data_IF_266788813163
#
_entry.id   IF_266788813163
#
_cell.length_a   1.000
_cell.length_b   1.000
_cell.length_c   1.000
_cell.angle_alpha   90.00
_cell.angle_beta   90.00
_cell.angle_gamma   90.00
#
_symmetry.space_group_name_H-M   'P 1'
#
loop_
_entity.id
_entity.type
_entity.pdbx_description
1 polymer ?
#
# COMPACT_ATOMS: atom_id res chain seq x y z
N UNK A 1 46.90 69.09 -67.90
CA UNK A 1 47.15 67.41 -68.45
C UNK A 1 46.72 66.48 -67.93
N UNK A 2 45.18 66.24 -68.69
CA UNK A 2 43.78 65.33 -68.20
C UNK A 2 43.00 65.33 -67.41
N UNK A 3 41.91 66.32 -67.86
CA UNK A 3 40.76 65.54 -68.42
C UNK A 3 40.18 64.88 -67.26
N UNK A 4 38.55 64.88 -67.19
CA UNK A 4 37.56 65.21 -68.12
C UNK A 4 36.22 65.27 -67.05
N UNK A 5 35.29 65.98 -67.60
CA UNK A 5 33.74 65.10 -67.30
C UNK A 5 33.50 64.20 -66.38
N UNK A 6 31.89 64.18 -65.77
CA UNK A 6 30.88 64.82 -66.56
C UNK A 6 29.85 64.54 -65.20
N UNK A 7 29.02 65.57 -65.06
CA UNK A 7 27.13 65.78 -64.86
C UNK A 7 26.45 65.05 -64.54
N UNK A 8 26.03 65.34 -63.42
CA UNK A 8 24.47 65.18 -63.26
C UNK A 8 23.91 65.57 -61.75
N UNK A 9 22.85 66.57 -61.80
CA UNK A 9 21.69 67.08 -61.52
C UNK A 9 20.86 66.61 -59.97
N UNK A 10 21.03 67.04 -59.06
CA UNK A 10 20.39 67.94 -58.48
C UNK A 10 19.09 67.02 -58.12
N UNK A 11 18.26 67.10 -56.72
CA UNK A 11 17.10 67.58 -56.07
C UNK A 11 17.15 67.01 -54.94
N UNK A 12 16.70 67.93 -53.69
CA UNK A 12 16.54 68.27 -52.49
C UNK A 12 15.22 66.81 -51.87
N UNK A 13 15.44 65.99 -50.61
CA UNK A 13 14.22 65.58 -50.44
C UNK A 13 14.28 65.87 -48.77
N UNK A 14 13.40 66.84 -48.28
CA UNK A 14 12.89 66.94 -47.05
C UNK A 14 12.46 65.99 -46.33
N UNK A 15 13.72 66.09 -45.32
CA UNK A 15 13.02 64.62 -44.30
C UNK A 15 11.30 64.72 -43.85
N UNK A 16 10.83 63.81 -44.42
CA UNK A 16 9.63 63.34 -44.00
C UNK A 16 9.56 62.78 -42.53
N UNK A 17 8.99 63.72 -41.58
CA UNK A 17 8.16 62.65 -40.80
C UNK A 17 8.21 61.54 -40.68
N UNK A 18 9.12 60.88 -39.54
CA UNK A 18 8.83 59.50 -39.13
C UNK A 18 7.35 59.65 -38.57
N UNK A 19 6.34 59.37 -38.84
CA UNK A 19 5.34 59.25 -37.88
C UNK A 19 5.78 57.83 -37.13
N UNK A 20 5.35 58.14 -35.55
CA UNK A 20 5.39 56.91 -34.90
C UNK A 20 4.42 56.01 -35.59
N UNK A 21 5.13 55.15 -35.60
CA UNK A 21 4.37 53.95 -35.99
C UNK A 21 3.95 53.26 -34.04
N UNK A 22 2.84 53.78 -34.07
CA UNK A 22 2.37 53.18 -32.56
C UNK A 22 1.78 51.45 -33.40
N UNK A 23 2.53 50.48 -32.95
CA UNK A 23 2.61 49.35 -33.47
C UNK A 23 1.73 48.96 -32.02
N UNK A 24 0.12 48.67 -32.38
CA UNK A 24 -0.42 48.32 -31.32
C UNK A 24 -0.15 47.06 -30.80
N UNK A 25 1.39 46.89 -29.76
CA UNK A 25 1.53 45.72 -29.06
C UNK A 25 1.14 45.48 -27.69
N UNK A 26 -0.39 45.19 -28.59
CA UNK A 26 -2.02 44.81 -26.90
C UNK A 26 -2.41 44.08 -27.33
N UNK A 27 -1.81 42.82 -28.07
CA UNK A 27 -2.34 41.37 -28.17
C UNK A 27 -1.61 40.32 -27.88
N UNK A 28 -1.99 39.67 -26.92
CA UNK A 28 -0.86 38.63 -26.35
C UNK A 28 -0.89 37.25 -27.76
N UNK A 29 0.60 36.57 -28.10
CA UNK A 29 0.40 35.64 -28.47
C UNK A 29 -0.44 34.63 -28.47
N UNK A 30 -0.67 33.76 -29.62
CA UNK A 30 -1.57 32.69 -29.84
C UNK A 30 -1.56 32.09 -28.67
N UNK A 31 -2.77 31.28 -28.07
CA UNK A 31 -2.89 30.48 -26.65
C UNK A 31 -2.13 30.99 -25.56
N UNK A 32 -1.93 32.16 -25.60
CA UNK A 32 -1.86 33.25 -24.49
C UNK A 32 -3.40 33.95 -24.07
N UNK A 33 -3.02 34.93 -22.61
CA UNK A 33 -3.94 35.66 -22.46
C UNK A 33 -3.15 36.27 -21.70
N UNK A 34 -4.04 37.76 -21.05
CA UNK A 34 -3.31 38.69 -20.07
C UNK A 34 -4.33 39.09 -19.03
N UNK A 35 -3.98 38.81 -17.64
CA UNK A 35 -4.40 39.42 -16.39
C UNK A 35 -5.09 40.52 -16.46
N UNK A 36 -5.73 40.56 -15.27
CA UNK A 36 -6.01 42.21 -15.41
C UNK A 36 -5.30 43.16 -14.91
N UNK A 37 -4.80 44.40 -15.57
CA UNK A 37 -3.81 45.27 -14.97
C UNK A 37 -2.21 44.49 -14.66
N UNK A 38 -2.52 43.64 -15.28
CA UNK A 38 -0.54 43.20 -15.71
C UNK A 38 -0.20 43.06 -17.65
N UNK A 39 0.85 43.16 -17.50
CA UNK A 39 1.42 43.76 -19.10
C UNK A 39 1.81 42.14 -19.57
N UNK A 40 2.14 41.19 -18.89
CA UNK A 40 2.50 39.97 -18.74
C UNK A 40 1.54 39.09 -19.45
N UNK A 41 1.97 38.53 -20.65
CA UNK A 41 1.02 36.78 -21.06
C UNK A 41 1.00 36.03 -20.26
N UNK A 42 -0.03 35.05 -20.03
CA UNK A 42 -0.01 33.91 -19.15
C UNK A 42 -0.64 32.75 -20.05
N UNK A 43 0.12 31.70 -19.93
CA UNK A 43 -0.52 30.75 -20.89
C UNK A 43 -1.63 30.37 -20.92
N UNK A 44 -3.04 30.13 -22.05
CA UNK A 44 -4.69 30.16 -21.84
C UNK A 44 -4.38 28.63 -21.10
N UNK A 45 -3.62 27.95 -20.82
CA UNK A 45 -4.16 26.69 -19.54
C UNK A 45 -4.22 27.11 -18.48
N UNK A 46 -3.91 28.51 -18.36
CA UNK A 46 -4.30 29.19 -16.50
C UNK A 46 -5.81 29.76 -16.63
N UNK A 47 -6.26 29.98 -17.68
CA UNK A 47 -7.29 30.21 -17.38
C UNK A 47 -8.81 29.40 -16.99
N UNK A 48 -9.29 29.58 -16.12
CA UNK A 48 -10.58 28.56 -15.78
C UNK A 48 -10.16 27.23 -15.30
N UNK A 49 -8.81 27.30 -14.56
CA UNK A 49 -8.02 25.66 -14.22
C UNK A 49 -8.19 25.58 -12.28
N UNK A 50 -9.29 26.70 -11.74
CA UNK A 50 -9.88 26.14 -10.89
C UNK A 50 -8.28 26.45 -9.72
N UNK A 51 -7.32 27.14 -10.17
CA UNK A 51 -6.06 27.76 -9.17
C UNK A 51 -5.77 29.52 -9.63
N UNK A 52 -5.56 30.31 -8.94
CA UNK A 52 -5.52 31.26 -9.03
C UNK A 52 -4.16 31.30 -9.42
N UNK A 53 -3.95 32.25 -10.72
CA UNK A 53 -2.21 32.56 -10.94
C UNK A 53 -1.85 34.24 -11.09
N UNK A 54 -3.21 34.54 -11.69
CA UNK A 54 -2.97 35.96 -11.91
C UNK A 54 -3.07 37.22 -10.65
N UNK A 55 -2.82 36.60 -9.32
CA UNK A 55 -3.03 36.88 -8.22
C UNK A 55 -3.82 37.89 -7.82
N UNK A 56 -5.03 38.45 -8.63
CA UNK A 56 -6.38 38.92 -8.65
C UNK A 56 -7.26 38.02 -8.86
N UNK A 57 -7.01 37.07 -9.10
CA UNK A 57 -8.26 35.92 -9.82
C UNK A 57 -8.71 36.24 -10.76
N UNK A 58 -8.43 37.34 -12.10
CA UNK A 58 -9.03 37.54 -13.18
C UNK A 58 -9.02 36.58 -14.42
N UNK A 59 -7.99 35.11 -14.32
CA UNK A 59 -7.76 34.05 -14.57
C UNK A 59 -9.31 33.07 -14.74
N UNK A 60 -9.72 32.76 -13.17
CA UNK A 60 -11.03 32.21 -12.86
C UNK A 60 -12.02 32.73 -13.08
N UNK A 61 -12.29 34.35 -13.45
CA UNK A 61 -13.72 35.03 -13.94
C UNK A 61 -14.38 34.23 -15.24
N UNK A 62 -15.38 34.83 -15.36
CA UNK A 62 -16.67 34.48 -16.28
C UNK A 62 -16.23 33.10 -16.91
N UNK A 63 -16.22 31.99 -16.36
CA UNK A 63 -15.43 30.29 -17.26
C UNK A 63 -16.59 30.27 -17.60
N UNK A 64 -18.22 30.21 -17.11
CA UNK A 64 -18.90 29.42 -18.19
C UNK A 64 -19.27 30.24 -19.49
N UNK A 65 -18.28 31.42 -20.30
CA UNK A 65 -18.63 32.12 -21.41
C UNK A 65 -17.38 31.63 -22.02
N UNK A 66 -16.23 31.16 -21.24
CA UNK A 66 -14.85 30.62 -22.01
C UNK A 66 -15.40 29.09 -22.44
N UNK A 67 -14.62 28.65 -23.72
CA UNK A 67 -13.86 27.29 -24.08
C UNK A 67 -12.97 27.26 -23.25
N UNK A 68 -12.69 25.66 -22.62
CA UNK A 68 -11.50 25.39 -22.47
C UNK A 68 -10.55 25.19 -23.34
N UNK A 69 -9.45 25.50 -23.21
CA UNK A 69 -7.91 25.01 -23.83
C UNK A 69 -7.52 23.74 -24.34
N UNK A 70 -8.09 23.17 -23.43
CA UNK A 70 -7.72 21.74 -23.48
C UNK A 70 -8.69 21.10 -24.02
N UNK A 71 -8.95 20.22 -25.39
CA UNK A 71 -9.81 19.37 -26.00
C UNK A 71 -10.20 18.34 -25.43
N UNK A 72 -8.99 17.53 -24.56
CA UNK A 72 -9.76 16.59 -23.62
C UNK A 72 -10.26 16.99 -22.26
N UNK A 73 -10.59 18.19 -21.79
CA UNK A 73 -11.27 18.41 -20.73
C UNK A 73 -12.89 19.13 -21.36
N UNK A 74 -13.30 18.95 -19.67
CA UNK A 74 -14.70 19.00 -19.69
C UNK A 74 -15.28 20.25 -18.93
N UNK A 75 -16.15 20.90 -18.64
CA UNK A 75 -16.33 22.23 -17.81
C UNK A 75 -17.58 21.82 -16.68
N UNK A 76 -17.19 22.34 -15.40
CA UNK A 76 -17.96 22.24 -14.53
C UNK A 76 -19.26 23.26 -14.73
N UNK A 77 -20.35 22.44 -14.48
CA UNK A 77 -22.06 22.99 -14.73
C UNK A 77 -22.23 24.62 -14.23
N UNK A 78 -21.34 24.35 -12.72
CA UNK A 78 -21.97 25.65 -12.38
C UNK A 78 -20.62 27.10 -12.07
N UNK A 79 -19.50 26.51 -11.98
CA UNK A 79 -18.41 27.30 -12.14
C UNK A 79 -17.74 27.35 -13.47
N UNK A 80 -18.03 26.85 -14.69
CA UNK A 80 -17.47 26.92 -15.84
C UNK A 80 -15.62 26.70 -15.54
N UNK A 81 -15.22 26.27 -14.61
CA UNK A 81 -14.13 25.77 -14.50
C UNK A 81 -13.81 24.44 -15.60
N UNK A 82 -12.86 24.30 -15.95
CA UNK A 82 -12.41 23.05 -17.16
C UNK A 82 -11.41 21.95 -16.04
N UNK A 83 -11.45 20.80 -16.31
CA UNK A 83 -11.12 19.38 -15.36
C UNK A 83 -10.43 18.72 -16.77
N UNK A 84 -9.36 18.59 -16.32
CA UNK A 84 -8.44 17.52 -17.18
C UNK A 84 -7.97 16.45 -16.03
N UNK A 85 -7.85 15.68 -17.15
CA UNK A 85 -8.19 14.67 -17.85
C UNK A 85 -10.41 14.15 -18.09
N UNK A 86 -10.72 14.57 -19.22
CA UNK A 86 -11.99 14.25 -19.80
C UNK A 86 -13.06 13.17 -18.72
N UNK A 87 -11.66 12.09 -18.81
CA UNK A 87 -12.45 10.65 -17.91
C UNK A 87 -12.82 10.98 -16.50
N UNK A 88 -12.01 11.99 -15.99
CA UNK A 88 -12.05 12.66 -14.45
C UNK A 88 -14.11 12.91 -14.64
N UNK A 89 -14.80 12.83 -15.34
CA UNK A 89 -15.82 13.08 -15.33
C UNK A 89 -16.61 11.88 -15.10
N UNK A 90 -17.65 11.44 -14.26
CA UNK A 90 -18.06 9.94 -13.58
C UNK A 90 -17.15 9.31 -13.34
N UNK A 91 -15.89 9.62 -12.50
CA UNK A 91 -14.78 8.95 -11.96
C UNK A 91 -15.01 8.69 -10.61
N UNK A 92 -15.93 8.45 -9.99
CA UNK A 92 -16.09 8.60 -8.78
C UNK A 92 -15.76 9.21 -7.94
N UNK A 93 -15.08 10.65 -8.08
CA UNK A 93 -14.39 11.86 -7.21
C UNK A 93 -15.16 12.79 -7.60
N UNK A 94 -15.30 13.50 -6.68
CA UNK A 94 -15.80 15.04 -6.82
C UNK A 94 -14.55 15.70 -7.45
N UNK A 95 -14.16 16.00 -8.60
CA UNK A 95 -13.31 17.19 -9.22
C UNK A 95 -13.61 18.64 -9.65
N UNK A 96 -14.82 18.32 -9.52
CA UNK A 96 -16.18 20.12 -9.58
C UNK A 96 -15.98 20.50 -8.49
N UNK A 97 -16.01 22.12 -8.07
CA UNK A 97 -16.37 22.23 -6.73
C UNK A 97 -17.98 22.34 -6.05
N UNK A 98 -18.93 22.14 -7.45
CA UNK A 98 -20.32 21.89 -7.48
C UNK A 98 -20.43 20.76 -7.13
N UNK A 99 -19.78 18.97 -7.40
CA UNK A 99 -19.63 17.60 -7.88
C UNK A 99 -20.25 17.40 -9.15
N UNK A 100 -21.03 18.44 -9.67
CA UNK A 100 -21.08 18.61 -11.23
C UNK A 100 -20.79 17.25 -12.23
N UNK A 101 -19.16 17.09 -11.92
CA UNK A 101 -18.65 15.85 -12.71
C UNK A 101 -19.29 15.01 -12.34
N UNK A 102 -20.01 14.21 -10.93
CA UNK A 102 -20.64 13.36 -11.15
C UNK A 102 -22.05 12.96 -10.61
N UNK A 103 -22.88 13.75 -11.40
CA UNK A 103 -23.87 14.24 -11.74
C UNK A 103 -24.50 13.56 -12.89
N UNK A 104 -25.87 12.83 -13.07
CA UNK A 104 -26.44 12.27 -14.08
C UNK A 104 -25.62 11.54 -14.99
N UNK A 105 -24.57 10.89 -14.36
CA UNK A 105 -23.72 9.75 -15.37
C UNK A 105 -24.07 9.22 -15.83
N UNK A 106 -25.32 8.44 -15.53
CA UNK A 106 -26.08 7.51 -16.57
C UNK A 106 -26.92 8.21 -18.20
N UNK A 107 -26.82 9.27 -18.29
CA UNK A 107 -27.30 10.32 -19.10
C UNK A 107 -25.88 10.15 -19.99
N UNK A 108 -24.61 10.45 -19.81
CA UNK A 108 -23.01 10.65 -20.02
C UNK A 108 -22.55 9.22 -20.43
N UNK A 109 -21.83 9.76 -21.22
CA UNK A 109 -20.79 8.66 -22.36
C UNK A 109 -19.42 8.48 -21.45
N UNK A 110 -18.93 7.53 -21.44
CA UNK A 110 -17.79 7.38 -20.87
C UNK A 110 -16.76 8.20 -22.15
N UNK A 111 -15.80 8.53 -21.28
CA UNK A 111 -14.64 10.09 -22.00
C UNK A 111 -13.97 8.96 -23.09
N UNK A 112 -14.09 7.60 -22.82
CA UNK A 112 -13.25 6.99 -24.00
C UNK A 112 -14.18 5.64 -24.07
N UNK A 113 -13.79 5.17 -25.40
CA UNK A 113 -14.83 3.56 -25.71
C UNK A 113 -14.62 2.44 -25.10
N UNK A 114 -13.12 2.65 -24.54
CA UNK A 114 -12.92 1.82 -23.82
C UNK A 114 -13.20 1.38 -22.83
N UNK A 115 -13.68 2.90 -21.80
CA UNK A 115 -13.69 2.58 -20.66
C UNK A 115 -15.31 1.72 -20.23
N UNK A 116 -15.55 0.90 -19.10
CA UNK A 116 -16.66 0.32 -18.87
C UNK A 116 -17.14 1.03 -17.86
N UNK A 117 -18.86 1.28 -18.61
CA UNK A 117 -19.58 2.24 -17.72
C UNK A 117 -20.34 1.46 -16.75
N UNK A 118 -20.92 1.28 -15.16
CA UNK A 118 -21.77 1.10 -14.49
C UNK A 118 -22.94 1.00 -14.89
N UNK A 119 -24.03 -0.03 -15.03
CA UNK A 119 -25.34 0.23 -15.50
C UNK A 119 -26.00 0.55 -14.16
N UNK A 120 -25.35 0.41 -13.07
CA UNK A 120 -26.48 1.20 -11.82
C UNK A 120 -26.68 2.73 -11.52
N UNK A 121 -25.28 2.88 -11.69
CA UNK A 121 -24.86 4.70 -11.49
C UNK A 121 -24.15 5.54 -12.61
N UNK A 122 -23.52 4.51 -13.69
CA UNK A 122 -23.20 5.35 -14.49
C UNK A 122 -21.49 6.00 -14.58
N UNK A 123 -21.19 5.76 -13.55
CA UNK A 123 -19.50 5.32 -13.39
C UNK A 123 -18.81 4.71 -14.41
N UNK A 124 -17.58 5.55 -14.37
CA UNK A 124 -16.46 4.75 -15.88
C UNK A 124 -15.55 4.86 -15.49
N UNK A 125 -15.02 3.39 -15.45
CA UNK A 125 -14.00 3.06 -15.02
C UNK A 125 -12.81 2.26 -16.02
N UNK A 126 -11.77 2.42 -15.86
CA UNK A 126 -10.72 2.16 -16.56
C UNK A 126 -10.79 0.47 -16.59
N UNK A 127 -10.57 0.02 -18.02
CA UNK A 127 -10.46 -1.55 -18.68
C UNK A 127 -9.98 -2.46 -17.22
N UNK A 128 -8.88 -1.56 -17.13
CA UNK A 128 -8.36 -2.45 -15.57
C UNK A 128 -9.20 -2.64 -14.52
N UNK A 129 -9.85 -2.25 -14.48
CA UNK A 129 -10.99 -2.43 -12.99
C UNK A 129 -12.17 -3.41 -13.33
N UNK A 130 -11.51 -4.05 -14.71
CA UNK A 130 -13.13 -5.07 -14.93
C UNK A 130 -12.48 -6.34 -14.63
N UNK A 131 -12.92 -7.29 -13.86
CA UNK A 131 -12.41 -8.62 -13.73
C UNK A 131 -10.92 -8.33 -12.01
N UNK A 132 -10.70 -7.37 -11.78
CA UNK A 132 -9.32 -7.27 -10.99
C UNK A 132 -9.62 -7.57 -9.70
N UNK A 133 -10.80 -8.17 -9.33
CA UNK A 133 -11.30 -8.25 -7.86
C UNK A 133 -12.30 -8.44 -6.99
N UNK A 134 -12.51 -6.53 -7.48
CA UNK A 134 -12.97 -5.75 -7.04
C UNK A 134 -14.44 -5.81 -7.07
N UNK A 135 -15.55 -4.93 -6.24
CA UNK A 135 -16.53 -4.43 -6.44
C UNK A 135 -16.12 -3.38 -6.88
N UNK A 136 -16.35 -2.69 -7.77
CA UNK A 136 -16.21 -1.14 -7.84
C UNK A 136 -17.02 -0.42 -8.16
N UNK A 137 -17.89 -1.20 -9.28
CA UNK A 137 -19.13 -0.91 -9.42
C UNK A 137 -20.09 -1.14 -8.29
N UNK A 138 -21.42 -0.15 -7.85
CA UNK A 138 -21.94 -0.58 -6.81
C UNK A 138 -23.44 -1.53 -6.90
N UNK A 139 -23.54 -2.58 -8.05
CA UNK A 139 -24.04 -3.37 -8.46
C UNK A 139 -23.28 -4.79 -8.86
N UNK A 140 -21.77 -4.00 -8.77
CA UNK A 140 -20.85 -5.71 -9.02
C UNK A 140 -20.75 -6.03 -10.33
N UNK A 141 -21.39 -5.05 -11.65
CA UNK A 141 -21.16 -5.48 -12.84
C UNK A 141 -19.91 -5.32 -13.71
N UNK A 142 -19.28 -4.73 -12.98
CA UNK A 142 -17.42 -5.26 -13.33
C UNK A 142 -17.02 -6.38 -12.79
N UNK A 143 -17.44 -7.21 -12.21
CA UNK A 143 -17.00 -8.22 -11.73
C UNK A 143 -17.69 -9.94 -11.90
N UNK A 144 -18.69 -9.36 -13.33
CA UNK A 144 -19.55 -10.43 -14.10
C UNK A 144 -18.91 -11.04 -15.39
N UNK A 145 -19.27 -12.67 -15.56
CA UNK A 145 -18.59 -13.35 -16.24
C UNK A 145 -17.40 -13.15 -17.01
N UNK A 146 -16.40 -12.83 -16.16
CA UNK A 146 -14.96 -12.74 -15.86
C UNK A 146 -14.56 -13.98 -16.51
N UNK A 147 -15.00 -15.23 -16.46
CA UNK A 147 -14.33 -16.08 -16.88
C UNK A 147 -14.56 -16.09 -18.73
N UNK A 148 -14.99 -15.10 -18.90
CA UNK A 148 -15.56 -15.30 -21.14
C UNK A 148 -14.39 -14.08 -21.16
N UNK A 149 -14.13 -13.11 -20.11
CA UNK A 149 -13.40 -11.97 -20.55
C UNK A 149 -11.82 -12.00 -20.74
N UNK A 150 -11.33 -11.90 -21.33
CA UNK A 150 -9.49 -11.72 -21.48
C UNK A 150 -9.06 -10.80 -20.14
N UNK A 151 -8.22 -10.80 -19.70
CA UNK A 151 -7.27 -9.80 -18.80
C UNK A 151 -7.19 -8.50 -19.47
N UNK A 152 -7.38 -7.22 -19.66
CA UNK A 152 -6.79 -6.00 -20.01
C UNK A 152 -5.66 -5.79 -20.51
N UNK A 153 -4.46 -6.12 -19.52
CA UNK A 153 -3.20 -6.35 -19.58
C UNK A 153 -2.55 -7.94 -19.62
N UNK A 154 -1.83 -8.15 -20.88
CA UNK A 154 -1.62 -9.17 -21.58
C UNK A 154 -0.70 -10.14 -20.43
N UNK A 155 -0.08 -9.21 -19.65
CA UNK A 155 0.82 -9.90 -18.62
C UNK A 155 0.41 -10.16 -17.36
N UNK A 156 -1.20 -9.94 -16.87
CA UNK A 156 -1.60 -10.56 -16.15
C UNK A 156 -2.07 -12.22 -16.16
N UNK A 157 -2.10 -12.69 -14.88
CA UNK A 157 -2.69 -13.62 -14.51
C UNK A 157 -3.88 -13.79 -14.44
N UNK A 158 -5.05 -14.97 -15.00
CA UNK A 158 -6.52 -15.04 -15.49
C UNK A 158 -6.23 -16.18 -14.29
N UNK A 159 -7.01 -16.28 -13.45
CA UNK A 159 -7.65 -17.14 -12.50
C UNK A 159 -8.86 -18.39 -12.88
N UNK A 160 -7.96 -19.90 -12.59
CA UNK A 160 -8.80 -20.59 -13.72
C UNK A 160 -10.40 -20.79 -13.73
N UNK A 161 -10.54 -20.81 -11.99
CA UNK A 161 -12.21 -20.48 -12.12
C UNK A 161 -13.00 -19.41 -12.02
N UNK A 162 -12.35 -18.52 -11.27
CA UNK A 162 -13.36 -17.10 -11.23
C UNK A 162 -13.07 -16.27 -12.59
N UNK A 163 -11.81 -16.13 -13.29
CA UNK A 163 -11.52 -15.30 -14.19
C UNK A 163 -10.95 -13.92 -14.16
N UNK A 164 -10.85 -13.90 -12.65
CA UNK A 164 -10.06 -12.58 -11.85
C UNK A 164 -8.60 -12.68 -12.87
N UNK A 165 -8.46 -11.23 -12.74
CA UNK A 165 -6.92 -10.60 -13.44
C UNK A 165 -6.41 -10.22 -12.27
N UNK A 166 -5.42 -11.54 -11.86
CA UNK A 166 -4.28 -10.97 -10.81
C UNK A 166 -2.87 -10.08 -11.56
N UNK A 167 -2.41 -9.45 -11.02
CA UNK A 167 -1.25 -8.98 -11.23
C UNK A 167 0.28 -9.83 -11.48
N UNK A 168 1.07 -9.50 -12.44
CA UNK A 168 2.06 -10.71 -12.92
C UNK A 168 2.98 -10.90 -11.29
N UNK A 169 3.07 -9.90 -10.38
CA UNK A 169 3.86 -9.88 -9.35
C UNK A 169 3.16 -10.95 -8.35
N UNK A 170 1.55 -11.27 -8.58
CA UNK A 170 0.95 -12.21 -7.83
C UNK A 170 1.04 -13.12 -8.28
N UNK A 171 1.36 -13.41 -9.63
CA UNK A 171 1.35 -14.89 -9.89
C UNK A 171 2.32 -15.41 -9.13
N UNK A 172 2.58 -16.55 -8.56
CA UNK A 172 3.94 -17.67 -8.32
C UNK A 172 4.51 -17.08 -6.48
N UNK A 173 3.85 -15.97 -6.45
CA UNK A 173 4.34 -15.41 -5.08
C UNK A 173 4.73 -15.67 -3.70
N UNK A 174 3.80 -16.98 -3.68
CA UNK A 174 3.60 -17.71 -2.55
C UNK A 174 2.61 -17.44 -1.76
N UNK A 175 1.98 -16.55 -1.88
CA UNK A 175 0.42 -15.96 -1.45
C UNK A 175 -0.41 -16.40 -2.41
N UNK A 176 -1.69 -16.74 -1.49
CA UNK A 176 -3.17 -17.23 -2.59
C UNK A 176 -3.49 -16.22 -2.81
N UNK A 177 -3.99 -15.54 -4.28
CA UNK A 177 -4.46 -14.33 -4.60
C UNK A 177 -5.70 -14.37 -5.55
N UNK A 178 -5.96 -15.69 -5.97
CA UNK A 178 -6.81 -16.10 -6.96
C UNK A 178 -7.88 -17.11 -5.79
N UNK A 179 -8.83 -16.57 -5.79
CA UNK A 179 -9.86 -17.73 -4.94
C UNK A 179 -10.03 -19.11 -5.21
N UNK A 180 -9.63 -19.66 -6.20
CA UNK A 180 -8.49 -21.32 -6.33
C UNK A 180 -6.98 -21.42 -5.93
N UNK A 181 -6.57 -20.20 -5.72
CA UNK A 181 -5.50 -20.62 -5.76
C UNK A 181 -4.32 -20.88 -6.85
N UNK A 182 -4.84 -20.94 -8.20
CA UNK A 182 -4.45 -21.15 -9.61
C UNK A 182 -3.37 -20.27 -9.64
N UNK A 183 -3.07 -19.10 -9.25
CA UNK A 183 -1.75 -18.48 -9.32
C UNK A 183 -0.45 -19.14 -8.48
N UNK A 184 -0.90 -19.86 -7.59
CA UNK A 184 0.09 -20.91 -7.07
C UNK A 184 0.79 -21.94 -7.94
N UNK A 185 0.11 -21.92 -8.70
CA UNK A 185 0.07 -23.45 -9.32
C UNK A 185 0.72 -23.65 -10.36
N UNK A 186 1.84 -24.82 -10.97
CA UNK A 186 2.50 -24.58 -11.68
C UNK A 186 3.80 -23.71 -12.23
N UNK A 187 4.14 -23.04 -11.18
CA UNK A 187 5.03 -22.42 -11.21
C UNK A 187 6.50 -22.69 -11.29
N UNK A 188 6.87 -23.36 -11.77
CA UNK A 188 8.07 -24.08 -12.25
C UNK A 188 8.81 -23.80 -13.17
N UNK A 189 7.77 -22.85 -14.60
CA UNK A 189 8.14 -22.20 -15.62
C UNK A 189 9.32 -21.05 -15.41
N UNK A 190 8.71 -20.18 -14.51
CA UNK A 190 9.23 -19.23 -13.56
C UNK A 190 10.41 -19.28 -13.03
N UNK A 191 11.57 -18.67 -13.10
CA UNK A 191 12.17 -18.17 -12.14
C UNK A 191 12.05 -17.13 -11.09
N UNK A 192 11.87 -17.44 -10.21
CA UNK A 192 11.80 -16.74 -8.44
C UNK A 192 12.00 -15.38 -9.05
N UNK A 193 11.73 -13.80 -8.26
CA UNK A 193 12.04 -12.94 -8.43
C UNK A 193 13.12 -12.55 -7.83
N UNK A 194 13.31 -12.62 -7.21
CA UNK A 194 14.06 -12.85 -5.94
C UNK A 194 15.25 -14.19 -5.77
N UNK A 195 17.05 -14.06 -6.30
CA UNK A 195 17.57 -15.41 -6.29
C UNK A 195 17.38 -16.49 -4.99
N UNK A 196 16.90 -15.54 -3.77
CA UNK A 196 17.10 -15.95 -1.81
C UNK A 196 15.77 -16.62 -1.98
N UNK A 197 14.90 -16.81 -2.66
CA UNK A 197 13.57 -17.06 -2.36
C UNK A 197 13.50 -18.59 -2.48
N UNK A 198 12.46 -19.33 -1.81
CA UNK A 198 12.35 -20.83 -1.98
C UNK A 198 11.36 -21.01 -3.00
N UNK A 199 11.57 -21.87 -3.32
CA UNK A 199 10.81 -22.57 -4.08
C UNK A 199 10.10 -24.22 -4.00
N UNK A 200 8.69 -23.78 -3.64
CA UNK A 200 7.96 -24.62 -3.15
C UNK A 200 8.01 -26.22 -4.05
N UNK A 201 8.07 -27.67 -3.58
CA UNK A 201 8.41 -28.65 -4.02
C UNK A 201 7.10 -29.38 -5.53
N UNK A 202 6.10 -28.91 -4.71
CA UNK A 202 4.65 -29.42 -5.06
C UNK A 202 4.03 -28.33 -6.26
N UNK A 203 4.34 -27.11 -6.22
CA UNK A 203 3.74 -26.00 -6.86
C UNK A 203 4.41 -25.02 -7.82
N UNK A 204 5.89 -25.42 -7.32
CA UNK A 204 6.64 -24.30 -8.05
C UNK A 204 6.96 -22.99 -7.56
N UNK A 205 5.38 -22.60 -6.54
CA UNK A 205 5.52 -21.20 -5.83
C UNK A 205 6.69 -20.34 -5.37
N UNK A 206 7.14 -19.39 -5.33
CA UNK A 206 8.49 -18.59 -4.96
C UNK A 206 7.75 -17.96 -3.48
N UNK A 207 8.71 -18.66 -2.52
CA UNK A 207 8.21 -18.07 -0.88
C UNK A 207 9.41 -16.87 -0.36
N UNK A 208 9.42 -16.44 0.18
CA UNK A 208 10.15 -15.35 0.83
C UNK A 208 11.26 -15.96 1.61
N UNK A 209 12.40 -15.82 1.45
CA UNK A 209 13.45 -16.78 2.22
C UNK A 209 13.44 -16.74 3.42
N UNK A 210 12.93 -15.23 4.12
CA UNK A 210 12.39 -15.80 5.85
C UNK A 210 11.67 -16.81 5.65
N UNK A 211 10.69 -17.17 4.83
CA UNK A 211 9.48 -18.09 5.18
C UNK A 211 10.01 -19.65 4.91
N UNK A 212 11.15 -19.49 5.00
CA UNK A 212 12.09 -21.03 4.70
C UNK A 212 12.80 -21.73 5.70
N UNK A 213 12.15 -23.09 6.26
CA UNK A 213 12.29 -23.13 7.77
C UNK A 213 12.34 -22.41 9.17
N UNK A 214 11.02 -21.73 8.65
CA UNK A 214 10.43 -21.04 10.15
C UNK A 214 9.82 -21.19 11.30
N UNK A 215 9.14 -22.37 10.32
CA UNK A 215 8.06 -23.40 11.89
C UNK A 215 6.67 -23.24 11.23
N UNK A 216 6.60 -22.03 10.29
CA UNK A 216 4.97 -22.51 10.16
C UNK A 216 5.03 -22.67 8.25
N UNK A 217 4.07 -23.24 8.11
CA UNK A 217 3.70 -23.77 6.84
C UNK A 217 3.05 -22.80 5.92
N UNK A 218 3.88 -22.59 4.64
CA UNK A 218 3.71 -21.82 3.71
C UNK A 218 3.38 -22.51 2.42
N UNK A 219 3.93 -23.47 1.78
CA UNK A 219 4.02 -24.23 0.88
C UNK A 219 2.47 -25.49 1.11
N UNK A 220 1.95 -25.43 -0.04
CA UNK A 220 0.53 -26.21 0.13
C UNK A 220 1.30 -27.81 0.48
N UNK A 221 2.87 -28.33 0.42
CA UNK A 221 3.27 -29.38 0.78
C UNK A 221 3.58 -29.40 1.65
N UNK A 222 3.93 -28.35 2.29
CA UNK A 222 5.01 -28.13 3.79
C UNK A 222 6.54 -28.25 2.97
N UNK A 223 6.70 -28.51 1.92
CA UNK A 223 8.46 -28.34 1.45
C UNK A 223 9.31 -27.33 1.91
N UNK A 224 8.59 -26.40 2.71
CA UNK A 224 9.52 -24.89 3.17
C UNK A 224 9.63 -25.46 4.52
N UNK A 225 9.47 -26.28 4.89
CA UNK A 225 9.95 -27.12 6.43
C UNK A 225 11.15 -28.65 6.24
N UNK A 226 10.64 -28.89 4.79
CA UNK A 226 11.77 -29.67 4.82
C UNK A 226 13.08 -29.33 4.84
N UNK A 227 14.03 -30.42 5.11
CA UNK A 227 15.67 -30.84 5.40
C UNK A 227 16.35 -29.16 5.88
N UNK A 228 15.72 -28.46 6.79
CA UNK A 228 16.14 -27.45 7.32
C UNK A 228 17.72 -27.46 8.28
N UNK A 229 18.03 -28.91 8.43
CA UNK A 229 18.79 -29.30 9.55
C UNK A 229 20.40 -28.18 9.28
N UNK A 230 21.02 -28.12 8.04
CA UNK A 230 21.99 -27.23 7.91
C UNK A 230 21.90 -25.67 7.32
N UNK A 231 20.95 -25.59 7.19
CA UNK A 231 19.93 -23.70 7.48
C UNK A 231 20.16 -22.81 8.15
N UNK A 232 20.73 -21.57 8.20
CA UNK A 232 20.72 -20.84 9.45
C UNK A 232 19.57 -20.13 9.63
N UNK A 233 18.90 -20.04 10.73
CA UNK A 233 17.18 -19.34 10.87
C UNK A 233 17.36 -18.11 10.27
N UNK A 234 16.21 -17.65 9.83
CA UNK A 234 16.08 -16.54 8.75
C UNK A 234 16.15 -14.73 9.61
N UNK A 235 15.88 -14.61 11.48
CA UNK A 235 15.69 -14.19 12.42
C UNK A 235 17.26 -14.00 12.89
N UNK A 236 17.55 -12.85 12.97
CA UNK A 236 18.92 -12.24 13.64
C UNK A 236 19.06 -12.44 15.02
N UNK A 237 19.34 -13.76 15.56
CA UNK A 237 18.83 -14.41 17.19
C UNK A 237 18.31 -16.02 17.09
N UNK A 238 17.37 -16.15 16.50
CA UNK A 238 17.24 -17.73 16.64
C UNK A 238 18.41 -18.52 16.28
N UNK A 239 17.69 -19.62 17.48
CA UNK A 239 18.77 -20.88 17.80
C UNK A 239 18.06 -21.90 17.59
N UNK A 240 18.81 -23.01 16.55
CA UNK A 240 18.31 -24.43 16.45
C UNK A 240 18.44 -25.11 17.77
N UNK A 241 17.77 -25.95 17.66
CA UNK A 241 17.65 -27.14 19.02
C UNK A 241 19.14 -28.06 18.58
N UNK A 242 19.95 -28.15 19.18
CA UNK A 242 20.96 -29.01 18.80
C UNK A 242 20.43 -30.51 19.37
N UNK A 243 21.11 -31.36 18.44
CA UNK A 243 20.49 -32.42 18.81
C UNK A 243 21.47 -33.25 20.04
N UNK A 244 20.96 -33.30 21.25
CA UNK A 244 21.08 -33.56 22.37
C UNK A 244 20.22 -33.39 23.86
N UNK A 245 19.40 -32.94 23.47
CA UNK A 245 18.35 -32.54 24.90
C UNK A 245 17.21 -33.30 24.88
N UNK A 246 16.96 -34.08 25.77
CA UNK A 246 16.14 -34.94 26.63
C UNK A 246 14.80 -34.13 26.38
N UNK A 247 14.02 -33.70 25.47
CA UNK A 247 13.20 -33.04 25.67
C UNK A 247 11.86 -33.81 24.99
N UNK A 248 10.44 -34.11 25.11
CA UNK A 248 9.92 -34.51 24.17
C UNK A 248 9.35 -33.14 23.28
N UNK A 249 9.48 -31.53 24.19
CA UNK A 249 9.24 -30.53 23.02
C UNK A 249 10.13 -30.17 21.55
N UNK A 250 11.26 -30.89 21.85
CA UNK A 250 12.08 -30.91 20.42
C UNK A 250 11.87 -31.81 19.24
N UNK A 251 10.56 -32.11 19.52
CA UNK A 251 10.11 -32.54 17.84
C UNK A 251 9.73 -32.14 16.89
N UNK A 252 9.43 -30.96 16.65
CA UNK A 252 9.67 -30.26 15.88
C UNK A 252 10.90 -29.20 15.49
N UNK A 253 11.67 -29.37 14.15
CA UNK A 253 12.66 -28.65 13.67
C UNK A 253 12.76 -27.10 13.70
N UNK A 254 11.82 -26.76 14.39
CA UNK A 254 11.35 -25.08 14.64
C UNK A 254 13.12 -24.48 14.79
N UNK A 255 12.81 -22.88 14.29
CA UNK A 255 13.46 -22.19 14.81
C UNK A 255 12.80 -21.18 15.69
N UNK A 256 13.45 -21.44 16.60
CA UNK A 256 12.90 -20.77 18.39
C UNK A 256 13.56 -19.30 18.59
N UNK A 257 12.50 -18.23 18.90
CA UNK A 257 12.83 -17.25 19.10
C UNK A 257 13.94 -17.21 20.92
N UNK A 258 14.89 -16.65 20.76
CA UNK A 258 15.90 -16.60 21.64
C UNK A 258 15.32 -15.82 22.66
N UNK A 259 14.08 -15.50 22.95
CA UNK A 259 13.57 -15.23 24.48
C UNK A 259 12.77 -16.51 25.10
N UNK A 260 12.48 -17.41 24.26
CA UNK A 260 11.76 -18.99 24.42
C UNK A 260 13.52 -19.41 25.04
N UNK A 261 14.06 -19.57 24.42
CA UNK A 261 15.66 -19.94 25.13
C UNK A 261 15.91 -19.78 26.50
N UNK A 262 15.67 -18.30 26.77
CA UNK A 262 15.88 -17.43 27.94
C UNK A 262 15.19 -17.95 29.39
N UNK A 263 14.47 -18.94 29.71
CA UNK A 263 13.91 -19.35 30.53
C UNK A 263 15.25 -20.46 31.53
N UNK A 264 16.23 -20.57 31.34
CA UNK A 264 17.29 -21.67 31.52
C UNK A 264 17.61 -21.16 33.07
N UNK A 265 17.32 -19.85 33.62
CA UNK A 265 18.04 -19.32 35.21
C UNK A 265 17.23 -19.08 35.84
N UNK A 266 16.05 -18.91 35.78
CA UNK A 266 14.78 -17.87 36.51
C UNK A 266 13.51 -18.66 36.14
N UNK A 267 13.39 -19.98 36.45
CA UNK A 267 12.35 -20.63 36.52
C UNK A 267 12.00 -20.59 38.17
N UNK A 268 10.36 -20.09 38.43
CA UNK A 268 9.62 -20.45 39.64
C UNK A 268 10.65 -18.98 40.60
N UNK A 269 11.06 -18.17 40.19
CA UNK A 269 11.82 -17.13 41.05
C UNK A 269 10.59 -15.99 41.63
N UNK A 270 9.27 -16.02 41.15
CA UNK A 270 8.39 -15.16 41.51
C UNK A 270 7.89 -13.60 40.28
N UNK A 271 8.74 -13.89 39.51
CA UNK A 271 8.54 -12.67 38.25
C UNK A 271 8.45 -13.04 37.11
N UNK A 272 7.33 -12.87 36.37
CA UNK A 272 7.10 -13.28 34.71
C UNK A 272 8.17 -12.41 33.95
N UNK A 273 8.91 -13.41 33.92
CA UNK A 273 10.48 -13.62 32.89
C UNK A 273 9.81 -13.86 31.51
N UNK A 274 9.31 -14.73 31.41
CA UNK A 274 8.86 -15.18 29.94
C UNK A 274 7.18 -14.71 29.48
N UNK A 275 7.48 -13.36 28.46
CA UNK A 275 7.02 -12.20 28.58
C UNK A 275 5.17 -12.84 27.98
N UNK A 276 5.33 -13.69 27.08
CA UNK A 276 4.88 -14.40 25.96
C UNK A 276 3.46 -15.05 26.55
N UNK A 277 3.94 -16.12 27.49
CA UNK A 277 3.05 -17.10 28.38
C UNK A 277 2.92 -16.75 29.73
N UNK A 278 4.01 -16.11 30.09
CA UNK A 278 4.25 -16.55 31.74
C UNK A 278 4.71 -18.20 32.16
N UNK A 279 5.04 -19.12 31.41
CA UNK A 279 5.09 -20.65 31.70
C UNK A 279 6.36 -20.77 32.47
N UNK A 280 7.63 -19.88 33.03
CA UNK A 280 8.41 -20.01 33.82
C UNK A 280 7.66 -19.65 35.33
N UNK A 281 6.98 -19.31 35.97
CA UNK A 281 6.09 -19.18 37.18
C UNK A 281 4.57 -19.99 36.71
N UNK A 282 4.62 -20.96 35.90
CA UNK A 282 3.26 -22.20 35.32
C UNK A 282 4.19 -23.46 36.04
N UNK A 283 2.94 -24.13 36.68
CA UNK A 283 3.71 -25.87 37.10
C UNK A 283 4.92 -26.06 37.87
N UNK A 284 5.37 -24.84 38.52
CA UNK A 284 6.46 -24.83 39.66
C UNK A 284 6.06 -26.20 40.75
N UNK A 285 6.90 -26.76 40.98
CA UNK A 285 7.14 -28.07 42.19
C UNK A 285 7.90 -27.06 43.67
N UNK A 286 7.68 -27.99 44.66
CA UNK A 286 7.96 -27.53 45.63
C UNK A 286 9.31 -27.63 45.84
N UNK A 287 10.21 -28.30 45.10
CA UNK A 287 11.55 -28.42 45.08
C UNK A 287 12.40 -27.20 44.33
N UNK A 288 11.50 -26.60 43.65
CA UNK A 288 11.63 -25.61 42.59
C UNK A 288 11.53 -24.31 42.64
N UNK A 289 11.46 -24.12 44.14
CA UNK A 289 11.66 -22.68 44.72
C UNK A 289 13.05 -22.51 45.59
N UNK A 290 13.55 -21.29 44.93
CA UNK A 290 14.84 -21.37 45.81
C UNK A 290 14.98 -20.71 47.37
N UNK A 291 15.65 -21.02 47.79
CA UNK A 291 15.37 -20.89 49.69
C UNK A 291 15.92 -19.30 49.37
N UNK A 292 15.06 -18.30 50.48
CA UNK A 292 13.67 -18.81 51.25
C UNK A 292 12.23 -18.77 51.00
N UNK A 293 12.04 -18.84 49.93
CA UNK A 293 10.81 -19.06 49.67
C UNK A 293 10.38 -20.27 49.41
N UNK A 294 8.90 -20.61 49.64
CA UNK A 294 7.66 -21.07 50.19
C UNK A 294 6.84 -21.46 48.88
N UNK A 295 6.54 -22.71 48.36
CA UNK A 295 5.58 -23.34 47.41
C UNK A 295 3.97 -22.86 47.92
N UNK A 296 3.33 -21.73 46.76
CA UNK A 296 2.05 -22.05 46.49
C UNK A 296 1.23 -22.64 45.66
N UNK A 297 0.20 -24.15 46.18
CA UNK A 297 -0.18 -24.30 45.16
C UNK A 297 -1.42 -23.18 44.31
N UNK A 298 -1.65 -23.65 43.32
CA UNK A 298 -0.56 -24.19 42.02
C UNK A 298 0.34 -23.62 41.21
N UNK A 299 1.34 -23.20 41.40
CA UNK A 299 2.70 -23.03 40.74
C UNK A 299 3.42 -21.94 41.35
N UNK A 300 3.46 -20.95 41.90
CA UNK A 300 3.68 -19.95 42.44
C UNK A 300 4.77 -19.79 43.93
N UNK A 301 5.90 -19.16 43.58
CA UNK A 301 6.37 -19.12 45.00
C UNK A 301 6.62 -17.87 45.93
N UNK A 302 6.18 -17.52 47.27
CA UNK A 302 6.69 -16.30 48.10
C UNK A 302 7.38 -16.82 48.99
N UNK A 303 7.79 -15.37 49.47
CA UNK A 303 8.89 -15.28 50.13
C UNK A 303 8.54 -16.17 51.60
N UNK A 304 9.26 -16.86 52.47
CA UNK A 304 8.72 -17.39 53.83
C UNK A 304 8.52 -16.49 55.24
N UNK A 305 8.60 -14.91 54.74
CA UNK A 305 7.95 -14.21 55.67
C UNK A 305 6.94 -14.01 55.39
N UNK A 306 6.06 -14.13 54.54
CA UNK A 306 5.06 -14.44 53.97
C UNK A 306 3.79 -15.39 54.27
N UNK A 307 4.33 -16.43 55.16
CA UNK A 307 3.77 -17.56 55.42
C UNK A 307 3.54 -16.91 56.63
N UNK A 308 1.74 -16.90 56.78
CA UNK A 308 1.29 -16.91 58.15
C UNK A 308 1.11 -15.15 59.13
N UNK A 309 1.36 -14.99 57.89
CA UNK A 309 1.85 -13.17 58.14
C UNK A 309 0.39 -12.24 58.02
N UNK A 310 -0.57 -13.01 58.22
CA UNK A 310 -1.71 -12.54 58.15
C UNK A 310 -2.45 -12.08 56.80
N UNK A 311 -1.81 -11.77 55.73
CA UNK A 311 -2.23 -11.40 54.18
C UNK A 311 -2.10 -12.54 53.89
N UNK A 312 -3.01 -12.71 52.37
CA UNK A 312 -3.22 -14.22 51.31
C UNK A 312 -1.89 -13.27 49.95
N UNK A 313 -1.02 -13.98 50.27
CA UNK A 313 -0.19 -13.75 49.20
C UNK A 313 0.20 -14.77 48.22
N UNK A 314 -0.40 -15.75 48.89
CA UNK A 314 -0.52 -17.18 47.59
C UNK A 314 -2.19 -17.07 47.25
N UNK A 315 -2.21 -17.03 46.11
CA UNK A 315 -3.47 -17.20 45.24
C UNK A 315 -4.62 -18.07 45.97
N UNK A 316 -4.49 -19.07 45.52
CA UNK A 316 -4.75 -20.44 46.83
C UNK A 316 -4.98 -19.83 48.26
N UNK A 317 -4.55 -19.23 48.85
CA UNK A 317 -4.33 -18.73 50.09
C UNK A 317 -3.48 -19.66 50.99
N UNK A 318 -2.66 -21.09 50.46
CA UNK A 318 -2.24 -21.93 51.31
C UNK A 318 -1.41 -21.57 52.26
N UNK A 319 -0.71 -20.36 51.65
CA UNK A 319 0.00 -19.39 52.73
C UNK A 319 -0.44 -18.91 54.20
N UNK A 320 -1.68 -18.61 54.12
CA UNK A 320 -2.08 -18.55 55.60
C UNK A 320 -3.24 -19.88 56.40
N UNK A 321 -3.02 -20.70 55.63
CA UNK A 321 -3.55 -22.62 55.80
C UNK A 321 -3.06 -22.89 56.86
N UNK A 322 -3.69 -23.95 57.90
CA UNK A 322 -2.76 -24.79 58.50
C UNK A 322 -1.49 -23.89 59.64
N UNK A 323 -1.53 -22.20 60.00
CA UNK A 323 -0.50 -21.52 60.75
C UNK A 323 -0.82 -22.36 62.10
N UNK A 324 -1.80 -23.08 62.67
CA UNK A 324 -1.64 -23.44 64.01
C UNK A 324 -0.39 -24.24 64.45
N UNK A 325 0.32 -24.70 63.70
CA UNK A 325 1.39 -26.08 63.98
C UNK A 325 2.75 -25.55 63.93
N UNK A 326 3.16 -23.93 63.39
CA UNK A 326 4.52 -23.72 63.53
C UNK A 326 4.76 -22.91 64.96
N UNK A 327 4.16 -23.57 66.05
CA UNK A 327 5.47 -22.80 66.86
C UNK A 327 6.94 -23.01 66.77
N UNK A 328 7.80 -21.81 67.36
CA UNK A 328 8.61 -21.92 67.34
C UNK A 328 9.35 -22.66 68.01
N UNK A 329 10.44 -23.07 67.39
CA UNK A 329 12.06 -23.56 67.78
C UNK A 329 12.85 -22.84 67.76
#
# INVERSE_FOLDING_TARGET
MATGLLLFVCLLSIGHVNAGIAGTDDECPPDNFRCEGREECFHSSYQCNGNEECGDGSDEEDCLSKECFFPDAFKCESSGICVRPAEKQCDGYNNCPDGSDEEDCLSKECSNADYFKCESNGLCYSPGFICDGNEDCPDGSDEEDCLSKECFYSDYFKCESSGICVYPELHCNGNVDCPDGSDEDYCWSKECPNPDDFRCESSGACLFYLNHCDGDVHCPDGSDENGCRDKPCPFFGDVRCEDGTDEEDCLSKECLNPDDFRCEKKQCDGHVDCTVDGSDERFCTPDDCPLPNIFCGPGSCINETKRCDGVADCHDQSDESDCGKLTFC
#
